data_IF_783408580006
#
_entry.id   IF_783408580006
#
_cell.length_a   1.000
_cell.length_b   1.000
_cell.length_c   1.000
_cell.angle_alpha   90.00
_cell.angle_beta   90.00
_cell.angle_gamma   90.00
#
_symmetry.space_group_name_H-M   'P 1'
#
loop_
_entity.id
_entity.type
_entity.pdbx_description
1 polymer ?
#
# COMPACT_ATOMS: atom_id res chain seq x y z
N UNK A 1 45.44 17.56 -31.28
CA UNK A 1 45.99 16.75 -31.05
C UNK A 1 44.71 15.28 -30.31
N UNK A 2 43.21 15.62 -30.59
CA UNK A 2 42.32 14.91 -30.35
C UNK A 2 42.64 13.52 -31.36
N UNK A 3 42.99 13.60 -32.33
CA UNK A 3 42.77 13.10 -33.43
C UNK A 3 43.69 11.48 -33.36
N UNK A 4 44.34 11.46 -32.59
CA UNK A 4 45.57 10.26 -32.65
C UNK A 4 45.32 9.27 -31.44
N UNK A 5 43.87 9.76 -30.57
CA UNK A 5 43.28 8.63 -29.44
C UNK A 5 42.60 7.58 -30.46
N UNK A 6 41.66 8.38 -31.11
CA UNK A 6 40.69 7.58 -31.82
C UNK A 6 41.17 6.17 -33.04
N UNK A 7 42.36 6.09 -33.29
CA UNK A 7 42.90 5.60 -33.90
C UNK A 7 43.20 4.15 -33.47
N UNK A 8 44.01 4.17 -32.05
CA UNK A 8 43.86 2.82 -31.83
C UNK A 8 42.63 2.01 -31.01
N UNK A 9 41.78 2.60 -31.46
CA UNK A 9 40.32 1.63 -31.01
C UNK A 9 40.02 1.11 -32.16
N UNK A 10 40.05 1.47 -33.11
CA UNK A 10 39.85 0.97 -34.58
C UNK A 10 40.61 -0.56 -35.30
N UNK A 11 41.42 -0.85 -34.41
CA UNK A 11 42.13 -2.24 -34.49
C UNK A 11 42.31 -2.82 -33.55
N UNK A 12 41.28 -3.34 -32.90
CA UNK A 12 40.58 -4.31 -31.75
C UNK A 12 39.74 -5.47 -32.10
N UNK A 13 39.15 -4.92 -33.01
CA UNK A 13 38.02 -5.57 -33.01
C UNK A 13 38.56 -6.81 -34.25
N UNK A 14 39.28 -7.56 -34.22
CA UNK A 14 39.39 -9.03 -34.85
C UNK A 14 39.40 -10.15 -33.83
N UNK A 15 38.25 -10.87 -33.79
CA UNK A 15 38.30 -12.30 -33.35
C UNK A 15 39.19 -12.25 -31.71
N UNK A 16 38.57 -12.00 -30.69
CA UNK A 16 38.56 -13.30 -29.65
C UNK A 16 37.34 -12.93 -28.98
N UNK A 17 36.65 -14.14 -28.80
CA UNK A 17 35.78 -14.23 -27.78
C UNK A 17 36.10 -13.59 -26.45
N UNK A 18 35.56 -12.47 -25.78
CA UNK A 18 35.63 -11.74 -24.31
C UNK A 18 35.09 -12.86 -23.50
N UNK A 19 36.34 -13.26 -22.89
CA UNK A 19 36.54 -14.18 -21.57
C UNK A 19 36.14 -12.81 -20.79
N UNK A 20 34.64 -12.67 -20.61
CA UNK A 20 34.49 -12.05 -19.12
C UNK A 20 35.39 -12.42 -18.19
N UNK A 21 36.61 -12.58 -17.60
CA UNK A 21 37.33 -12.67 -15.99
C UNK A 21 36.32 -12.11 -15.57
N UNK A 22 35.72 -13.34 -14.55
CA UNK A 22 35.09 -12.64 -13.30
C UNK A 22 36.66 -12.39 -12.45
N UNK A 23 36.28 -10.90 -11.96
CA UNK A 23 37.10 -10.59 -10.67
C UNK A 23 36.27 -11.53 -9.48
N UNK A 24 36.95 -12.07 -9.14
CA UNK A 24 36.65 -13.28 -8.02
C UNK A 24 37.17 -12.38 -6.56
N UNK A 25 37.69 -10.59 -6.60
CA UNK A 25 38.17 -10.22 -5.81
C UNK A 25 36.50 -9.34 -5.32
N UNK A 26 35.89 -10.29 -4.42
CA UNK A 26 34.35 -9.53 -4.10
C UNK A 26 34.67 -8.47 -2.76
N UNK A 27 35.19 -7.30 -3.31
CA UNK A 27 34.86 -6.30 -2.09
C UNK A 27 33.66 -6.14 -1.71
N UNK A 28 33.40 -5.41 -0.46
CA UNK A 28 32.37 -5.67 0.12
C UNK A 28 31.71 -4.40 0.22
N UNK A 29 30.45 -4.36 -0.32
CA UNK A 29 29.77 -2.94 -0.83
C UNK A 29 29.27 -1.99 0.40
N UNK A 30 29.82 -2.45 1.34
CA UNK A 30 30.23 -1.74 2.79
C UNK A 30 30.73 -0.79 2.89
N UNK A 31 31.94 -1.01 2.37
CA UNK A 31 32.77 0.06 1.76
C UNK A 31 32.49 1.27 1.04
N UNK A 32 31.46 1.36 0.09
CA UNK A 32 30.60 2.43 -0.61
C UNK A 32 29.56 3.23 0.23
N UNK A 33 29.96 4.96 0.10
CA UNK A 33 28.95 5.38 0.76
C UNK A 33 27.92 4.99 0.75
N UNK A 34 26.69 5.02 1.86
CA UNK A 34 25.34 4.93 1.68
C UNK A 34 24.45 5.41 1.05
N UNK A 35 25.28 6.96 1.14
CA UNK A 35 24.38 7.93 -0.20
C UNK A 35 24.63 7.21 -1.67
N UNK A 36 25.61 7.03 -1.89
CA UNK A 36 26.24 6.40 -3.44
C UNK A 36 25.52 5.27 -3.14
N UNK A 37 25.34 4.32 -2.61
CA UNK A 37 24.55 3.14 -2.70
C UNK A 37 23.30 3.53 -3.13
N UNK A 38 22.22 4.36 -2.39
CA UNK A 38 21.04 4.42 -2.40
C UNK A 38 20.49 4.96 -3.70
N UNK A 39 21.24 6.26 -3.77
CA UNK A 39 21.15 6.79 -5.09
C UNK A 39 21.34 7.05 -6.62
N UNK A 40 22.66 5.87 -6.52
CA UNK A 40 23.41 5.57 -7.94
C UNK A 40 23.58 3.97 -8.39
N UNK A 41 23.62 3.24 -7.30
CA UNK A 41 23.27 1.61 -7.10
C UNK A 41 21.56 1.00 -7.01
N UNK A 42 21.39 1.43 -6.46
CA UNK A 42 19.88 0.60 -6.26
C UNK A 42 18.70 1.00 -7.02
N UNK A 43 19.03 2.25 -7.59
CA UNK A 43 17.80 2.39 -8.70
C UNK A 43 17.81 1.62 -9.79
N UNK A 44 19.02 0.81 -10.38
CA UNK A 44 19.79 0.42 -11.20
C UNK A 44 19.27 -1.26 -11.20
N UNK A 45 18.94 -1.37 -9.57
CA UNK A 45 18.56 -3.06 -9.60
C UNK A 45 16.97 -3.50 -9.54
N UNK A 46 16.77 -4.64 -10.64
CA UNK A 46 15.69 -4.72 -10.35
C UNK A 46 15.28 -5.48 -8.65
N UNK A 47 13.35 -5.82 -8.35
CA UNK A 47 12.93 -5.89 -7.27
C UNK A 47 13.81 -7.62 -6.74
N UNK A 48 14.47 -8.22 -7.72
CA UNK A 48 14.59 -9.65 -7.55
C UNK A 48 16.10 -9.19 -6.86
N UNK A 49 17.04 -9.02 -7.33
CA UNK A 49 18.08 -8.50 -6.97
C UNK A 49 18.12 -7.57 -5.88
N UNK A 50 17.27 -7.03 -5.37
CA UNK A 50 17.05 -5.86 -4.58
C UNK A 50 16.63 -7.05 -2.77
N UNK A 51 16.09 -7.68 -3.19
CA UNK A 51 15.59 -8.91 -2.50
C UNK A 51 16.85 -10.12 -2.06
N UNK A 52 17.31 -10.19 -2.92
CA UNK A 52 19.00 -10.69 -2.55
C UNK A 52 20.06 -10.34 -2.26
N UNK A 53 19.83 -8.77 -2.11
CA UNK A 53 20.95 -7.77 -1.64
C UNK A 53 20.70 -7.78 0.19
N UNK A 54 19.00 -7.53 -0.10
CA UNK A 54 18.55 -7.31 1.94
C UNK A 54 18.86 -8.72 2.31
N UNK A 55 18.59 -9.92 1.93
CA UNK A 55 19.32 -11.22 2.51
C UNK A 55 20.59 -11.14 2.86
N UNK A 56 21.25 -10.68 2.16
CA UNK A 56 23.21 -10.86 2.63
C UNK A 56 23.31 -10.83 3.60
N UNK A 57 22.94 -8.95 4.59
CA UNK A 57 23.52 -8.49 5.70
C UNK A 57 22.96 -7.73 6.15
N UNK A 58 22.88 -7.49 7.52
CA UNK A 58 21.98 -6.59 8.45
C UNK A 58 22.34 -4.80 7.66
N UNK A 59 23.68 -4.33 7.28
CA UNK A 59 23.65 -3.38 6.71
C UNK A 59 23.06 -3.17 5.65
N UNK A 60 22.97 -4.28 4.52
CA UNK A 60 22.37 -4.09 3.20
C UNK A 60 20.98 -4.73 3.41
N UNK A 61 20.46 -5.21 4.33
CA UNK A 61 19.14 -4.78 4.82
C UNK A 61 18.47 -3.49 5.05
N UNK A 62 19.50 -2.79 6.36
CA UNK A 62 18.85 -1.70 6.31
C UNK A 62 18.78 -0.70 5.27
N UNK A 63 20.15 -0.90 4.33
CA UNK A 63 20.10 -0.25 2.73
C UNK A 63 18.88 -0.01 2.20
N UNK A 64 18.72 -1.03 1.92
CA UNK A 64 17.59 -1.47 1.27
C UNK A 64 15.92 -1.09 1.40
N UNK A 65 16.14 -1.27 2.87
CA UNK A 65 15.02 -0.90 3.37
C UNK A 65 14.76 0.81 3.28
N UNK A 66 15.31 1.66 3.16
CA UNK A 66 15.95 2.97 3.46
C UNK A 66 15.60 3.10 1.86
N UNK A 67 16.18 2.62 1.24
CA UNK A 67 15.87 2.68 -0.23
C UNK A 67 14.42 2.89 -0.90
N UNK A 68 13.53 1.48 -0.06
CA UNK A 68 12.56 1.13 -0.54
C UNK A 68 11.57 2.20 0.29
N UNK A 69 11.74 2.97 1.48
CA UNK A 69 10.90 3.71 2.02
C UNK A 69 10.99 4.84 1.06
N UNK A 70 11.92 5.33 0.28
CA UNK A 70 11.53 6.90 -0.41
C UNK A 70 10.31 6.49 -1.74
N UNK A 71 9.57 7.29 -1.35
CA UNK A 71 8.08 6.93 -2.44
C UNK A 71 8.39 7.06 -3.92
N UNK A 72 9.62 7.65 -4.86
CA UNK A 72 10.00 8.16 -5.80
C UNK A 72 10.53 6.48 -6.28
N UNK A 73 11.80 6.30 -5.84
CA UNK A 73 11.77 4.91 -5.74
C UNK A 73 10.99 3.62 -5.74
N UNK A 74 10.14 3.63 -4.63
CA UNK A 74 8.70 2.44 -4.54
C UNK A 74 8.08 2.89 -5.36
N UNK A 75 7.79 3.57 -6.32
CA UNK A 75 6.90 3.67 -7.52
C UNK A 75 7.47 3.20 -8.62
N UNK A 76 8.88 2.93 -8.78
CA UNK A 76 9.47 2.82 -10.33
C UNK A 76 9.04 0.98 -9.51
N UNK A 77 9.36 0.48 -8.74
CA UNK A 77 9.97 -1.07 -8.08
C UNK A 77 8.48 -1.63 -8.51
N UNK A 78 7.18 -1.16 -7.35
CA UNK A 78 5.60 -1.44 -7.35
C UNK A 78 5.89 -2.06 -5.82
N UNK A 79 6.83 -1.84 -4.91
CA UNK A 79 7.06 -2.33 -3.53
C UNK A 79 7.79 -0.88 -2.52
N UNK A 80 6.73 -0.29 -1.82
CA UNK A 80 7.21 0.33 -0.17
C UNK A 80 7.46 -0.50 1.08
N UNK A 81 8.49 0.08 1.64
CA UNK A 81 9.15 -0.35 3.25
C UNK A 81 8.33 0.75 3.65
N UNK A 82 7.43 0.36 4.70
CA UNK A 82 6.59 0.60 5.93
C UNK A 82 6.86 0.68 7.08
N UNK A 83 7.61 1.75 7.70
CA UNK A 83 7.86 1.96 9.27
C UNK A 83 7.19 1.68 10.46
N UNK A 84 7.57 1.08 11.17
CA UNK A 84 7.03 1.15 12.37
C UNK A 84 7.09 2.77 13.28
N UNK A 85 5.58 2.76 13.63
CA UNK A 85 5.15 4.49 13.90
C UNK A 85 4.52 5.09 12.87
N UNK A 86 4.75 4.61 11.19
CA UNK A 86 3.78 4.60 10.26
C UNK A 86 2.19 4.95 10.48
N UNK A 87 1.77 5.96 10.52
CA UNK A 87 0.50 6.14 11.02
C UNK A 87 -0.45 6.00 9.30
N UNK A 88 -1.35 5.31 9.35
CA UNK A 88 -2.62 4.81 8.34
C UNK A 88 -4.16 4.93 8.87
N UNK A 89 -4.92 5.18 7.48
CA UNK A 89 -5.98 5.36 7.63
C UNK A 89 -6.34 3.86 6.79
N UNK A 90 -7.06 2.87 7.27
CA UNK A 90 -7.37 1.59 7.17
C UNK A 90 -9.08 1.41 6.85
N UNK A 91 -8.91 0.97 5.46
CA UNK A 91 -10.22 0.83 5.31
C UNK A 91 -10.60 -1.00 4.66
N UNK A 92 -11.39 -1.39 5.78
CA UNK A 92 -11.72 -2.97 5.71
C UNK A 92 -12.34 -3.27 4.53
N UNK A 93 -13.22 -4.38 4.56
CA UNK A 93 -14.39 -4.58 3.55
C UNK A 93 -15.83 -3.99 4.28
N UNK A 94 -16.90 -3.95 2.94
CA UNK A 94 -18.05 -3.76 3.23
C UNK A 94 -19.06 -4.32 4.42
N UNK A 95 -19.28 -3.95 5.48
CA UNK A 95 -19.93 -4.86 6.12
C UNK A 95 -21.73 -4.28 5.54
N UNK A 96 -22.21 -5.48 6.16
CA UNK A 96 -24.10 -5.10 5.10
C UNK A 96 -24.88 -4.31 5.75
N UNK A 97 -25.39 -3.26 5.98
CA UNK A 97 -26.18 -3.15 7.02
C UNK A 97 -27.92 -3.14 7.02
N UNK A 98 -28.25 -3.57 4.99
CA UNK A 98 -29.34 -4.29 4.64
C UNK A 98 -29.41 -5.54 4.24
N UNK A 99 -30.21 -6.43 4.28
CA UNK A 99 -29.79 -7.72 3.42
C UNK A 99 -31.47 -8.15 2.93
N UNK A 100 -31.65 -8.89 1.80
CA UNK A 100 -32.45 -9.17 1.48
C UNK A 100 -33.24 -10.33 2.86
N UNK A 101 -34.47 -10.47 2.97
CA UNK A 101 -35.06 -11.18 3.55
C UNK A 101 -36.29 -12.08 3.30
N UNK A 102 -36.27 -12.85 3.59
CA UNK A 102 -37.02 -14.30 3.42
C UNK A 102 -38.88 -14.24 3.88
N UNK A 103 -38.53 -12.73 5.42
CA UNK A 103 -39.75 -13.00 6.05
C UNK A 103 -41.10 -11.69 5.22
N UNK A 104 -42.16 -12.33 5.18
CA UNK A 104 -43.22 -11.74 4.22
C UNK A 104 -43.52 -10.56 5.57
N UNK A 105 -43.17 -9.87 6.24
CA UNK A 105 -43.40 -8.64 6.86
C UNK A 105 -42.77 -7.79 6.52
N UNK A 106 -41.04 -8.41 5.77
CA UNK A 106 -40.38 -7.30 5.54
C UNK A 106 -40.59 -7.21 4.15
N UNK A 107 -40.85 -7.67 3.40
CA UNK A 107 -41.69 -7.93 1.74
C UNK A 107 -42.73 -7.03 1.83
N UNK A 108 -43.44 -6.96 2.61
CA UNK A 108 -44.61 -5.75 3.09
C UNK A 108 -44.04 -4.53 3.43
N UNK A 109 -43.42 -4.39 4.66
CA UNK A 109 -42.68 -3.21 5.35
C UNK A 109 -41.91 -2.70 5.27
N UNK A 110 -40.93 -3.51 4.64
CA UNK A 110 -39.43 -3.16 4.69
C UNK A 110 -38.63 -3.60 3.00
N UNK A 111 -39.46 -3.21 2.39
CA UNK A 111 -39.52 -3.41 1.15
C UNK A 111 -38.25 -4.69 0.35
N UNK A 112 -38.95 -5.62 1.29
CA UNK A 112 -37.92 -7.14 0.91
C UNK A 112 -36.64 -6.90 1.88
N UNK A 113 -36.15 -6.43 2.56
CA UNK A 113 -35.10 -6.00 3.26
C UNK A 113 -35.14 -6.23 4.67
N UNK A 114 -34.16 -7.08 5.53
CA UNK A 114 -33.85 -6.92 6.50
C UNK A 114 -32.83 -5.45 7.30
N UNK A 115 -32.71 -4.55 8.16
CA UNK A 115 -32.01 -4.05 8.33
C UNK A 115 -31.39 -5.22 9.67
N UNK A 116 -29.65 -5.09 9.44
CA UNK A 116 -28.33 -5.56 10.63
C UNK A 116 -28.62 -4.74 11.39
N UNK A 117 -28.17 -4.97 12.70
CA UNK A 117 -27.66 -4.04 14.04
C UNK A 117 -26.36 -4.97 14.08
N UNK A 118 -25.67 -3.80 12.96
CA UNK A 118 -24.12 -3.71 13.47
C UNK A 118 -23.39 -3.61 14.44
N UNK A 119 -22.40 -4.72 15.05
CA UNK A 119 -21.99 -4.90 16.16
C UNK A 119 -20.42 -4.60 15.90
N UNK A 120 -19.92 -4.20 16.86
CA UNK A 120 -18.00 -4.02 16.62
C UNK A 120 -17.25 -5.53 16.40
N UNK A 121 -18.28 -5.91 16.21
CA UNK A 121 -17.18 -7.88 15.84
C UNK A 121 -17.46 -8.01 14.43
N UNK A 122 -18.77 -6.84 13.67
CA UNK A 122 -19.12 -7.07 12.43
C UNK A 122 -17.72 -6.33 11.36
N UNK A 123 -17.42 -5.14 12.29
CA UNK A 123 -16.26 -4.60 11.81
C UNK A 123 -15.00 -4.32 12.01
N UNK A 124 -15.04 -4.99 13.24
CA UNK A 124 -13.56 -5.97 13.29
C UNK A 124 -13.42 -6.67 12.35
N UNK A 125 -14.24 -8.14 11.93
CA UNK A 125 -14.14 -9.10 11.08
C UNK A 125 -14.24 -8.48 9.68
N UNK A 126 -14.40 -7.30 8.99
CA UNK A 126 -14.30 -6.71 7.83
C UNK A 126 -12.35 -6.06 7.61
N UNK A 127 -11.69 -6.15 8.14
CA UNK A 127 -10.32 -5.86 8.28
C UNK A 127 -9.34 -6.63 8.05
N UNK A 128 -10.29 -8.38 8.24
CA UNK A 128 -9.50 -9.59 8.84
C UNK A 128 -8.60 -10.21 7.68
N UNK A 129 -9.09 -9.82 6.13
CA UNK A 129 -9.03 -10.54 4.94
C UNK A 129 -8.31 -9.74 3.46
N UNK A 130 -8.83 -8.47 4.00
CA UNK A 130 -8.57 -7.60 2.77
C UNK A 130 -8.80 -5.84 2.87
N UNK A 131 -7.34 -5.33 3.70
CA UNK A 131 -7.46 -3.79 4.20
C UNK A 131 -6.68 -2.91 2.92
N UNK A 132 -7.38 -1.80 2.68
CA UNK A 132 -6.41 -0.95 1.74
C UNK A 132 -6.20 0.48 3.03
N UNK A 133 -4.50 0.59 3.06
CA UNK A 133 -3.92 1.36 3.93
C UNK A 133 -3.82 3.11 2.86
N UNK A 134 -4.63 4.07 3.65
CA UNK A 134 -4.08 5.28 2.97
C UNK A 134 -3.39 5.97 4.23
N UNK A 135 -2.72 7.22 3.40
CA UNK A 135 -2.05 8.37 4.16
C UNK A 135 -2.79 9.14 4.69
N UNK A 136 -3.68 9.33 4.10
CA UNK A 136 -4.84 10.78 4.16
C UNK A 136 -6.12 10.49 4.74
N UNK A 137 -6.70 10.85 5.74
CA UNK A 137 -7.98 10.39 5.94
C UNK A 137 -9.35 11.20 4.78
N UNK A 138 -8.95 12.14 3.90
CA UNK A 138 -9.56 12.53 3.38
C UNK A 138 -9.84 11.33 2.06
N UNK A 139 -8.66 11.15 1.78
CA UNK A 139 -8.60 9.91 0.78
C UNK A 139 -9.30 8.54 1.08
N UNK A 140 -9.49 8.38 2.07
CA UNK A 140 -10.07 7.24 3.07
C UNK A 140 -11.46 7.29 2.79
N UNK A 141 -12.62 8.70 3.32
CA UNK A 141 -13.14 9.18 3.38
C UNK A 141 -13.95 8.73 1.80
N UNK A 142 -13.27 9.46 0.84
CA UNK A 142 -13.68 9.64 -0.65
C UNK A 142 -14.04 8.25 -0.77
N UNK A 143 -12.76 7.57 -0.44
CA UNK A 143 -13.09 5.83 -1.06
C UNK A 143 -13.89 4.98 -0.07
N UNK A 144 -14.59 5.13 0.42
CA UNK A 144 -15.82 5.05 1.51
C UNK A 144 -16.68 5.76 1.08
N UNK A 145 -16.81 6.49 0.22
CA UNK A 145 -18.16 6.91 -0.07
C UNK A 145 -18.51 6.37 -1.90
N UNK A 146 -17.44 5.97 -2.01
CA UNK A 146 -17.10 5.68 -3.12
C UNK A 146 -17.65 3.92 -3.94
N UNK A 147 -17.47 3.20 -2.18
CA UNK A 147 -17.70 2.03 -2.11
C UNK A 147 -19.23 1.56 -1.42
N UNK A 148 -20.05 3.09 -0.77
CA UNK A 148 -20.88 2.86 -0.03
C UNK A 148 -21.71 2.71 -0.84
N UNK A 149 -22.83 1.16 -1.09
CA UNK A 149 -24.37 0.96 -1.80
C UNK A 149 -25.19 1.55 -0.96
N UNK A 150 -25.90 2.37 -1.74
CA UNK A 150 -27.27 2.81 -1.14
C UNK A 150 -27.89 2.16 -1.57
N UNK A 151 -28.90 1.45 -1.80
CA UNK A 151 -30.78 1.35 -2.15
C UNK A 151 -31.53 2.56 -2.51
N UNK A 152 -32.83 2.09 -2.30
CA UNK A 152 -33.53 2.73 -2.56
C UNK A 152 -33.84 3.78 -1.55
N UNK A 153 -34.24 4.99 -1.51
CA UNK A 153 -34.45 6.16 -0.82
C UNK A 153 -33.20 6.22 -0.02
N UNK A 154 -31.97 6.51 -0.92
CA UNK A 154 -31.27 6.78 0.12
C UNK A 154 -30.47 5.80 1.23
N UNK A 155 -30.97 5.15 1.13
CA UNK A 155 -30.79 3.56 2.40
C UNK A 155 -29.75 3.10 1.99
N UNK A 156 -28.47 3.07 2.86
CA UNK A 156 -26.99 2.07 3.35
C UNK A 156 -27.66 0.81 3.29
N UNK A 157 -27.20 -0.10 2.06
CA UNK A 157 -27.54 -1.37 1.84
C UNK A 157 -25.93 -2.03 2.60
N UNK A 158 -24.95 -1.67 2.27
CA UNK A 158 -23.16 -1.94 2.41
C UNK A 158 -22.53 -0.61 2.43
N UNK A 159 -21.51 -1.16 3.58
CA UNK A 159 -20.57 0.73 3.42
C UNK A 159 -19.57 -0.46 4.19
N UNK A 160 -17.82 0.07 4.02
CA UNK A 160 -16.72 0.00 4.50
C UNK A 160 -16.38 0.75 5.74
N UNK A 161 -15.51 0.05 6.67
CA UNK A 161 -15.27 1.07 7.98
C UNK A 161 -13.83 1.48 7.83
N UNK A 162 -13.69 2.72 8.73
CA UNK A 162 -12.88 3.53 8.60
C UNK A 162 -12.24 2.85 9.91
N UNK A 163 -10.75 2.60 9.94
CA UNK A 163 -10.04 2.85 10.77
C UNK A 163 -8.67 3.61 10.99
N UNK A 164 -8.23 3.82 12.15
CA UNK A 164 -6.36 3.93 11.90
C UNK A 164 -5.97 3.15 12.38
N UNK A 165 -4.46 3.55 12.10
CA UNK A 165 -3.62 2.21 12.17
C UNK A 165 -2.21 2.68 12.22
N UNK A 166 -1.90 2.34 13.82
CA UNK A 166 -0.13 2.61 14.25
C UNK A 166 0.41 1.31 13.85
N UNK A 167 1.35 1.07 12.79
CA UNK A 167 2.48 0.14 12.67
C UNK A 167 3.16 -0.12 13.98
N UNK A 168 3.41 -1.15 14.78
CA UNK A 168 4.16 -1.57 16.01
C UNK A 168 4.94 -2.43 15.01
N UNK A 169 4.88 -3.25 14.00
CA UNK A 169 6.10 -3.64 13.67
C UNK A 169 7.45 -3.03 13.41
N UNK A 170 8.62 -3.67 12.70
CA UNK A 170 9.39 -2.89 11.72
C UNK A 170 9.53 -3.77 10.71
N UNK A 171 9.37 -2.87 9.37
CA UNK A 171 9.23 -2.64 7.76
C UNK A 171 8.55 -3.66 7.42
N UNK A 172 7.37 -3.81 7.70
CA UNK A 172 6.30 -4.33 6.24
C UNK A 172 6.09 -3.88 4.98
N UNK A 173 6.38 -4.91 4.45
CA UNK A 173 6.82 -4.91 2.64
C UNK A 173 5.18 -4.85 2.01
N UNK A 174 4.22 -3.69 1.82
CA UNK A 174 3.39 -3.82 0.81
C UNK A 174 3.23 -3.16 -0.55
N UNK A 175 3.02 -4.31 -1.46
CA UNK A 175 2.98 -3.89 -2.90
C UNK A 175 2.18 -3.26 -3.39
N UNK A 176 2.72 -2.30 -3.90
CA UNK A 176 1.67 -1.19 -4.54
C UNK A 176 0.89 -1.43 -5.97
N UNK A 177 -0.22 -0.67 -6.24
CA UNK A 177 -1.34 -1.07 -7.01
C UNK A 177 -0.40 -0.28 -8.47
N UNK A 178 -0.78 -0.91 -9.68
CA UNK A 178 -0.44 -0.25 -11.12
C UNK A 178 -1.60 0.32 -11.57
N UNK A 179 -1.54 2.32 -11.67
CA UNK A 179 -2.11 2.39 -12.19
C UNK A 179 -1.77 3.26 -13.69
N UNK A 180 -2.67 4.10 -14.11
CA UNK A 180 -2.25 4.17 -15.68
C UNK A 180 -0.90 5.07 -15.76
N UNK A 181 0.06 5.67 -14.37
CA UNK A 181 1.04 6.79 -14.91
C UNK A 181 2.18 5.76 -14.42
N UNK A 182 1.91 4.86 -13.07
CA UNK A 182 2.59 3.77 -12.75
C UNK A 182 2.28 3.43 -11.56
N UNK A 183 3.04 3.00 -10.15
CA UNK A 183 2.93 2.26 -9.09
C UNK A 183 2.45 3.48 -8.36
N UNK A 184 1.09 3.47 -7.35
CA UNK A 184 0.72 4.87 -6.33
C UNK A 184 0.86 4.05 -5.35
N UNK A 185 1.20 5.25 -4.53
CA UNK A 185 1.32 4.91 -2.88
C UNK A 185 0.22 5.74 -1.94
N UNK A 186 -0.48 5.87 -2.75
CA UNK A 186 -2.17 6.84 -1.92
C UNK A 186 -2.67 5.83 -1.12
N UNK A 187 -3.22 4.42 -1.76
CA UNK A 187 -3.82 3.39 -1.54
C UNK A 187 -3.06 2.53 -1.16
N UNK A 188 -2.91 1.68 -0.26
CA UNK A 188 -1.67 0.97 -0.48
C UNK A 188 -2.56 -0.50 -0.06
N UNK A 189 -2.68 -1.65 -0.89
CA UNK A 189 -3.82 -2.64 -0.68
C UNK A 189 -2.82 -3.69 0.72
N UNK A 190 -3.24 -4.21 1.31
CA UNK A 190 -2.67 -5.11 2.37
C UNK A 190 -3.49 -6.02 2.67
N UNK A 191 -3.27 -7.46 2.51
CA UNK A 191 -3.87 -8.95 2.64
C UNK A 191 -3.73 -8.90 4.25
N UNK A 192 -3.01 -8.80 5.08
CA UNK A 192 -3.03 -9.01 6.66
C UNK A 192 -2.29 -7.80 7.16
N UNK A 193 -2.54 -6.92 7.98
CA UNK A 193 -1.73 -5.73 8.87
C UNK A 193 -1.49 -6.59 9.96
N UNK A 194 0.15 -6.39 9.76
CA UNK A 194 0.76 -7.42 10.77
C UNK A 194 0.68 -7.33 12.42
N UNK A 195 1.21 -6.61 13.35
CA UNK A 195 1.13 -5.81 14.54
C UNK A 195 0.79 -4.80 14.71
N UNK A 196 -0.38 -4.46 14.61
CA UNK A 196 -0.38 -3.25 14.99
C UNK A 196 -1.70 -2.74 15.86
N UNK A 197 -2.15 -1.27 16.07
CA UNK A 197 -2.45 -0.87 16.93
C UNK A 197 -3.63 -0.21 15.93
N UNK A 198 -5.18 -0.84 15.94
CA UNK A 198 -6.00 -0.31 15.59
C UNK A 198 -7.01 0.89 15.70
N UNK A 199 -7.62 1.89 15.60
CA UNK A 199 -8.76 2.72 16.29
C UNK A 199 -9.45 2.71 15.30
N UNK A 200 -11.01 2.45 15.49
CA UNK A 200 -12.18 2.52 14.24
C UNK A 200 -12.83 3.72 14.85
N UNK A 201 -12.96 4.17 13.99
CA UNK A 201 -13.29 5.90 13.69
C UNK A 201 -14.76 5.69 13.24
N UNK A 202 -15.28 6.35 14.47
CA UNK A 202 -17.06 6.20 13.86
C UNK A 202 -17.47 7.40 13.33
N UNK A 203 -17.93 7.21 11.85
CA UNK A 203 -18.71 8.29 11.09
C UNK A 203 -20.23 8.47 11.96
N UNK A 204 -19.68 9.55 13.13
CA UNK A 204 -20.53 10.14 13.58
C UNK A 204 -21.20 11.11 12.11
N UNK A 205 -22.44 10.60 11.64
CA UNK A 205 -23.60 11.53 10.76
C UNK A 205 -23.71 12.81 11.28
N UNK A 206 -23.83 13.97 10.12
CA UNK A 206 -23.95 14.85 10.77
C UNK A 206 -25.59 14.69 11.43
N UNK A 207 -26.22 14.38 12.39
CA UNK A 207 -27.64 14.72 12.58
C UNK A 207 -28.34 16.07 12.28
N UNK A 208 -29.01 15.37 11.13
CA UNK A 208 -29.86 16.48 10.65
C UNK A 208 -31.60 16.01 11.55
N UNK A 209 -31.06 16.59 12.70
CA UNK A 209 -32.55 16.92 13.54
C UNK A 209 -32.49 18.49 13.55
N UNK A 210 -32.89 18.73 12.62
CA UNK A 210 -33.65 20.12 12.72
C UNK A 210 -34.95 19.80 13.04
N UNK A 211 -35.22 19.67 14.15
CA UNK A 211 -36.53 19.40 15.15
C UNK A 211 -37.18 21.06 15.25
N UNK A 212 -37.41 21.21 14.53
CA UNK A 212 -38.20 22.43 14.96
C UNK A 212 -39.67 22.65 15.70
N UNK A 213 -39.07 22.28 17.00
CA UNK A 213 -39.76 22.92 18.28
C UNK A 213 -40.73 24.35 17.92
N UNK A 214 -41.75 24.40 17.42
CA UNK A 214 -42.16 25.74 17.69
C UNK A 214 -42.37 26.78 19.16
N UNK A 215 -42.60 27.96 19.09
CA UNK A 215 -44.03 27.91 19.73
C UNK A 215 -44.70 28.31 17.78
#
# INVERSE_FOLDING_TARGET
MLKKMFSMIKNQISGSKKIITRCDENGSLCVIPKDILVHELLPFLDLKALMKLRSASKELYDLVNLFLKNEVYAKRIGLIALSKGSKFYAIGESVAHRVISDSIWDAIFNDGFQDINITPLHISNSFSSKVTLFKSEKAAKEKIKSQTFFGENQKVYSKPYLAKVDLLEDVLFAKLDKDTIGYTTEAIPFEQIGKCSIQYIEDSEPSTSNINTSP
#
